data_IF_860625370930
#
_entry.id   IF_860625370930
#
_cell.length_a   1.000
_cell.length_b   1.000
_cell.length_c   1.000
_cell.angle_alpha   90.00
_cell.angle_beta   90.00
_cell.angle_gamma   90.00
#
_symmetry.space_group_name_H-M   'P 1'
#
loop_
_entity.id
_entity.type
_entity.pdbx_description
1 polymer ?
#
# COMPACT_ATOMS: atom_id res chain seq x y z
N UNK A 1 19.46 9.90 5.62
CA UNK A 1 19.67 10.81 4.28
C UNK A 1 17.78 11.02 3.27
N UNK A 2 17.52 12.11 2.83
CA UNK A 2 16.28 12.36 2.71
C UNK A 2 15.75 11.47 1.39
N UNK A 3 14.52 10.43 1.47
CA UNK A 3 14.09 9.77 0.45
C UNK A 3 14.19 10.69 -1.30
N UNK A 4 13.69 11.53 -0.79
CA UNK A 4 13.85 12.53 -2.59
C UNK A 4 14.82 13.09 -2.66
N UNK A 5 16.11 12.60 -1.85
CA UNK A 5 17.32 13.45 -2.07
C UNK A 5 17.86 12.06 -2.93
N UNK A 6 17.63 10.71 -2.82
CA UNK A 6 17.93 9.84 -3.36
C UNK A 6 17.24 9.33 -4.83
N UNK A 7 16.00 10.11 -5.10
CA UNK A 7 15.59 10.08 -6.00
C UNK A 7 15.73 11.16 -7.11
N UNK A 8 16.21 11.68 -6.82
CA UNK A 8 16.66 13.14 -7.31
C UNK A 8 18.02 13.11 -7.74
N UNK A 9 19.25 12.57 -6.81
CA UNK A 9 20.26 12.62 -7.52
C UNK A 9 20.39 11.35 -8.39
N UNK A 10 19.73 10.34 -8.04
CA UNK A 10 19.75 9.11 -9.42
C UNK A 10 19.39 9.60 -10.54
N UNK A 11 17.87 10.63 -10.49
CA UNK A 11 17.53 10.50 -11.64
C UNK A 11 18.74 11.51 -12.59
N UNK A 12 19.11 12.35 -11.94
CA UNK A 12 20.41 13.30 -12.06
C UNK A 12 21.58 13.13 -12.60
N UNK A 13 22.15 11.55 -12.34
CA UNK A 13 23.60 10.98 -12.80
C UNK A 13 22.28 10.11 -13.81
N UNK A 14 21.55 9.24 -14.13
CA UNK A 14 20.85 8.84 -15.06
C UNK A 14 20.43 9.82 -16.67
N UNK A 15 19.95 11.45 -16.13
CA UNK A 15 19.88 12.33 -17.09
C UNK A 15 21.42 12.88 -17.70
N UNK A 16 22.77 12.93 -16.85
CA UNK A 16 24.08 12.82 -17.22
C UNK A 16 24.34 12.12 -17.77
N UNK A 17 24.29 11.02 -17.61
CA UNK A 17 25.13 9.40 -18.24
C UNK A 17 24.39 9.92 -19.69
N UNK A 18 22.96 10.09 -19.53
CA UNK A 18 22.72 9.62 -20.92
C UNK A 18 23.17 10.98 -21.91
N UNK A 19 22.74 12.31 -21.68
CA UNK A 19 23.79 13.54 -22.41
C UNK A 19 25.10 13.27 -22.73
N UNK A 20 25.83 12.80 -21.71
CA UNK A 20 27.13 12.16 -22.16
C UNK A 20 27.45 11.11 -23.13
N UNK A 21 26.42 10.25 -23.01
CA UNK A 21 26.34 9.03 -23.99
C UNK A 21 26.02 9.59 -25.42
N UNK A 22 25.09 10.71 -25.68
CA UNK A 22 24.96 10.95 -26.67
C UNK A 22 25.75 11.73 -27.47
N UNK A 23 26.68 12.10 -27.11
CA UNK A 23 27.64 13.88 -27.41
C UNK A 23 28.71 12.88 -27.17
N UNK A 24 29.15 11.63 -26.68
CA UNK A 24 30.23 10.74 -26.77
C UNK A 24 31.05 11.22 -28.10
N UNK A 25 32.14 11.40 -28.59
CA UNK A 25 33.19 11.65 -29.86
C UNK A 25 34.06 10.49 -29.79
N UNK A 26 34.16 9.69 -28.72
CA UNK A 26 35.35 8.36 -28.72
C UNK A 26 34.41 7.10 -28.14
N UNK A 27 34.39 6.06 -29.02
CA UNK A 27 33.63 5.07 -28.86
C UNK A 27 33.85 4.47 -27.57
N UNK A 28 35.33 4.53 -27.24
CA UNK A 28 35.40 3.57 -25.91
C UNK A 28 35.06 4.70 -24.64
N UNK A 29 34.71 5.91 -24.44
CA UNK A 29 34.07 6.23 -23.81
C UNK A 29 32.13 6.51 -23.89
N UNK A 30 32.15 6.07 -25.06
CA UNK A 30 30.41 5.96 -25.26
C UNK A 30 30.33 4.26 -24.56
N UNK A 31 30.88 3.37 -24.64
CA UNK A 31 30.41 2.10 -23.78
C UNK A 31 30.54 2.34 -22.66
N UNK A 32 32.06 2.64 -21.79
CA UNK A 32 31.97 2.86 -20.65
C UNK A 32 30.40 3.85 -20.39
N UNK A 33 30.28 4.96 -20.01
CA UNK A 33 29.57 5.53 -19.88
C UNK A 33 27.74 5.09 -20.17
N UNK A 34 27.63 4.19 -21.04
CA UNK A 34 26.77 3.23 -21.26
C UNK A 34 26.59 2.28 -20.18
N UNK A 35 27.28 1.33 -20.31
CA UNK A 35 27.78 0.43 -18.77
C UNK A 35 27.49 0.88 -17.72
N UNK A 36 27.65 2.30 -17.46
CA UNK A 36 27.29 3.21 -16.07
C UNK A 36 26.22 3.24 -15.84
N UNK A 37 25.43 4.08 -16.87
CA UNK A 37 24.18 4.09 -17.17
C UNK A 37 23.37 3.01 -16.93
N UNK A 38 23.21 1.88 -17.43
CA UNK A 38 22.76 0.85 -17.06
C UNK A 38 23.02 0.01 -16.00
N UNK A 39 24.12 -0.01 -15.34
CA UNK A 39 24.45 -0.17 -14.02
C UNK A 39 23.52 0.80 -12.45
N UNK A 40 23.66 1.82 -12.90
CA UNK A 40 22.88 2.89 -12.39
C UNK A 40 21.19 2.60 -12.61
N UNK A 41 20.73 2.45 -13.47
CA UNK A 41 19.29 1.91 -13.65
C UNK A 41 19.01 0.45 -12.62
N UNK A 42 20.05 -0.54 -13.03
CA UNK A 42 19.23 -2.08 -12.29
C UNK A 42 19.61 -1.50 -10.70
N UNK A 43 20.34 -0.60 -10.30
CA UNK A 43 20.17 -0.05 -8.81
C UNK A 43 18.81 0.60 -8.48
N UNK A 44 18.88 1.68 -9.42
CA UNK A 44 16.78 1.75 -9.44
C UNK A 44 15.83 1.39 -9.08
N UNK A 45 15.94 0.06 -10.41
CA UNK A 45 15.37 -0.93 -10.54
C UNK A 45 15.22 -1.36 -9.05
N UNK A 46 15.99 -1.93 -8.65
CA UNK A 46 16.30 -3.12 -7.03
C UNK A 46 15.75 -2.57 -5.98
N UNK A 47 16.17 -1.24 -5.72
CA UNK A 47 15.46 -0.23 -4.65
C UNK A 47 14.04 0.01 -4.65
N UNK A 48 13.35 0.05 -5.67
CA UNK A 48 12.26 0.60 -6.54
C UNK A 48 11.05 -0.64 -6.20
N UNK A 49 11.87 -1.86 -6.42
CA UNK A 49 11.10 -3.60 -6.15
C UNK A 49 11.31 -3.93 -4.68
N UNK A 50 12.52 -3.59 -3.95
CA UNK A 50 12.36 -3.32 -2.13
C UNK A 50 10.96 -2.34 -1.81
N UNK A 51 11.18 -1.14 -2.14
CA UNK A 51 9.92 -0.19 -1.74
C UNK A 51 8.66 -1.13 -2.11
N UNK A 52 8.48 -1.70 -3.14
CA UNK A 52 6.48 -2.30 -3.22
C UNK A 52 6.51 -3.19 -2.76
N UNK A 53 7.59 -4.31 -2.67
CA UNK A 53 7.41 -5.32 -1.81
C UNK A 53 7.39 -5.08 -0.18
N UNK A 54 8.12 -4.06 0.49
CA UNK A 54 7.81 -3.52 1.54
C UNK A 54 6.53 -2.96 1.84
N UNK A 55 6.19 -2.27 0.93
CA UNK A 55 4.42 -1.64 0.73
C UNK A 55 3.38 -2.81 0.81
N UNK A 56 3.94 -3.87 -0.15
CA UNK A 56 2.73 -4.85 -0.26
C UNK A 56 2.63 -5.79 1.18
N UNK A 57 3.81 -5.94 2.32
CA UNK A 57 3.84 -6.52 3.20
C UNK A 57 2.91 -5.46 4.28
N UNK A 58 3.30 -4.53 4.29
CA UNK A 58 2.65 -3.31 5.19
C UNK A 58 0.56 -3.26 4.63
N UNK A 59 0.59 -3.58 3.65
CA UNK A 59 -1.04 -3.99 2.55
C UNK A 59 -1.53 -5.05 3.49
N UNK A 60 -1.00 -6.09 3.53
CA UNK A 60 -1.11 -7.53 4.26
C UNK A 60 -1.23 -7.45 5.55
N UNK A 61 -0.42 -6.82 6.46
CA UNK A 61 -0.93 -7.18 7.81
C UNK A 61 -1.71 -5.84 8.16
N UNK A 62 -2.31 -4.80 7.07
CA UNK A 62 -3.30 -3.68 7.51
C UNK A 62 -4.74 -5.53 6.85
N UNK A 63 -5.05 -5.59 5.91
CA UNK A 63 -5.51 -6.81 5.61
C UNK A 63 -6.10 -7.42 6.77
N UNK A 64 -4.55 -8.47 7.40
CA UNK A 64 -4.44 -9.57 8.04
C UNK A 64 -5.34 -8.95 9.34
N UNK A 65 -5.11 -7.50 10.05
CA UNK A 65 -5.67 -6.89 11.06
C UNK A 65 -6.91 -6.47 10.88
N UNK A 66 -7.31 -6.08 9.65
CA UNK A 66 -8.87 -5.88 9.30
C UNK A 66 -10.00 -7.14 9.81
N UNK A 67 -9.08 -8.48 8.97
CA UNK A 67 -9.97 -9.90 9.13
C UNK A 67 -9.85 -10.04 10.02
N UNK A 68 -9.03 -9.94 11.11
CA UNK A 68 -9.15 -10.29 12.65
C UNK A 68 -10.16 -9.52 13.85
N UNK A 69 -10.32 -8.26 12.61
CA UNK A 69 -11.54 -7.49 13.86
C UNK A 69 -12.68 -7.86 13.12
N UNK A 70 -13.04 -8.17 12.06
CA UNK A 70 -14.03 -8.95 11.44
C UNK A 70 -14.44 -10.14 11.76
N UNK A 71 -13.29 -10.77 12.08
CA UNK A 71 -13.87 -12.37 12.34
C UNK A 71 -14.16 -12.50 13.77
N UNK A 72 -13.53 -11.56 14.88
CA UNK A 72 -13.67 -11.20 16.23
C UNK A 72 -15.19 -10.84 16.44
N UNK A 73 -15.80 -9.54 15.60
CA UNK A 73 -16.92 -9.44 15.27
C UNK A 73 -17.85 -10.12 14.90
N UNK A 74 -17.88 -11.12 13.97
CA UNK A 74 -18.71 -12.28 13.93
C UNK A 74 -18.79 -13.18 14.94
N UNK A 75 -18.02 -13.70 15.19
CA UNK A 75 -17.52 -15.16 15.94
C UNK A 75 -17.84 -14.60 18.02
N UNK A 76 -18.53 -13.09 18.03
CA UNK A 76 -18.24 -12.81 19.26
C UNK A 76 -19.04 -12.24 19.68
N UNK A 77 -20.07 -11.73 18.26
CA UNK A 77 -21.22 -10.79 18.85
C UNK A 77 -21.69 -10.79 19.78
N UNK A 78 -22.71 -12.25 20.13
CA UNK A 78 -23.61 -12.62 21.34
C UNK A 78 -23.03 -12.00 22.51
N UNK A 79 -21.50 -12.13 22.91
CA UNK A 79 -20.58 -11.97 23.99
C UNK A 79 -20.53 -10.56 24.30
N UNK A 80 -20.73 -9.74 23.03
CA UNK A 80 -20.42 -8.62 23.14
C UNK A 80 -21.45 -7.19 23.69
N UNK A 81 -21.45 -6.59 24.65
CA UNK A 81 -21.92 -5.25 24.86
C UNK A 81 -22.40 -4.76 24.06
N UNK A 82 -23.71 -3.48 23.48
CA UNK A 82 -24.04 -2.64 22.40
C UNK A 82 -22.97 -2.01 22.07
N UNK A 83 -22.74 -1.04 23.10
CA UNK A 83 -21.60 -0.57 23.41
C UNK A 83 -20.25 -0.76 22.37
N UNK A 84 -19.58 -2.00 22.31
CA UNK A 84 -18.20 -2.75 22.34
C UNK A 84 -18.80 -2.74 20.31
N UNK A 85 -19.97 -3.85 20.64
CA UNK A 85 -20.62 -3.74 18.91
C UNK A 85 -20.29 -2.68 18.27
N UNK A 86 -21.16 -1.58 18.28
CA UNK A 86 -20.83 -0.44 17.90
C UNK A 86 -19.48 0.12 17.85
N UNK A 87 -18.45 0.50 18.62
CA UNK A 87 -17.44 0.71 18.64
C UNK A 87 -16.25 -0.16 17.60
N UNK A 88 -16.69 -1.20 17.83
CA UNK A 88 -15.92 -2.82 17.14
C UNK A 88 -16.44 -2.58 15.52
N UNK A 89 -17.61 -2.81 15.70
CA UNK A 89 -18.23 -2.69 14.06
C UNK A 89 -17.78 -1.41 13.60
N UNK A 90 -17.96 0.18 13.92
CA UNK A 90 -17.37 1.00 13.08
C UNK A 90 -15.93 0.90 13.01
N UNK A 91 -14.94 0.49 13.61
CA UNK A 91 -13.29 0.29 13.68
C UNK A 91 -13.36 -0.51 12.28
N UNK A 92 -13.80 -1.83 12.36
CA UNK A 92 -14.08 -3.03 10.94
C UNK A 92 -14.34 -1.98 10.17
N UNK A 93 -15.40 -1.52 9.62
CA UNK A 93 -16.14 -0.65 8.48
C UNK A 93 -14.37 0.21 7.89
N UNK A 94 -14.14 0.86 8.88
CA UNK A 94 -12.82 2.40 8.57
C UNK A 94 -11.71 1.38 8.19
N UNK A 95 -11.68 0.04 8.60
CA UNK A 95 -10.37 -0.74 7.88
C UNK A 95 -10.79 -1.12 6.87
N UNK A 96 -11.98 -1.27 6.51
CA UNK A 96 -12.90 -2.37 5.02
C UNK A 96 -12.54 -1.64 4.28
N UNK A 97 -12.64 -0.10 4.53
CA UNK A 97 -12.81 0.69 3.29
C UNK A 97 -11.17 1.35 3.16
N UNK A 98 -10.32 1.04 4.07
CA UNK A 98 -8.97 1.19 4.09
C UNK A 98 -8.61 0.21 2.94
N UNK A 99 -8.47 -1.16 3.29
CA UNK A 99 -8.50 -2.58 2.57
C UNK A 99 -8.79 -2.19 0.97
N UNK A 100 -10.24 -1.75 0.87
CA UNK A 100 -10.61 -1.09 -0.71
C UNK A 100 -10.12 -0.13 -1.32
N UNK A 101 -9.72 0.97 -0.90
CA UNK A 101 -9.01 2.04 -1.53
C UNK A 101 -7.74 1.39 -1.46
N UNK A 102 -6.98 0.73 -0.52
CA UNK A 102 -5.56 0.01 -1.16
C UNK A 102 -5.47 -1.33 -2.31
N UNK A 103 -6.76 -1.69 -2.44
CA UNK A 103 -6.82 -2.33 -3.85
C UNK A 103 -6.39 -4.02 -3.17
N UNK A 104 -7.04 -4.16 -2.04
CA UNK A 104 -6.43 -5.33 -1.30
C UNK A 104 -7.19 -6.41 -1.15
N UNK A 105 -8.61 -5.60 -1.16
CA UNK A 105 -9.92 -6.35 -1.16
C UNK A 105 -11.27 -6.17 -2.32
N UNK A 106 -11.39 -6.54 -3.18
CA UNK A 106 -12.68 -6.13 -4.05
C UNK A 106 -13.65 -5.82 -4.10
N UNK A 107 -14.34 -4.97 -4.41
CA UNK A 107 -16.05 -4.23 -4.01
C UNK A 107 -17.01 -5.02 -4.07
N UNK A 108 -16.74 -6.11 -4.33
CA UNK A 108 -17.84 -7.66 -3.61
C UNK A 108 -17.93 -7.63 -2.19
N UNK A 109 -16.58 -8.35 -1.78
CA UNK A 109 -15.83 -8.02 -0.91
C UNK A 109 -16.01 -7.15 0.05
N UNK A 110 -15.92 -6.09 0.11
CA UNK A 110 -16.04 -4.76 0.57
C UNK A 110 -17.78 -4.51 1.27
N UNK A 111 -18.93 -4.97 -0.28
CA UNK A 111 -19.92 -4.64 0.55
C UNK A 111 -20.26 -5.70 0.88
N UNK A 112 -20.26 -6.67 0.83
CA UNK A 112 -20.97 -8.34 1.40
C UNK A 112 -20.38 -8.26 2.90
N UNK A 113 -19.17 -7.82 3.55
CA UNK A 113 -18.25 -7.70 4.63
C UNK A 113 -19.11 -6.25 5.37
N UNK A 114 -19.60 -5.34 4.58
CA UNK A 114 -20.01 -4.24 5.30
C UNK A 114 -21.38 -4.50 5.70
N UNK A 115 -22.75 -5.44 4.88
CA UNK A 115 -23.52 -5.24 5.36
C UNK A 115 -23.50 -6.59 6.34
N UNK A 116 -22.54 -7.21 6.19
CA UNK A 116 -23.06 -8.26 7.56
C UNK A 116 -22.31 -7.47 8.86
N UNK A 117 -21.33 -6.46 8.60
CA UNK A 117 -21.32 -5.79 9.92
C UNK A 117 -22.31 -4.75 10.45
N UNK A 118 -23.34 -4.19 9.61
CA UNK A 118 -24.47 -3.52 9.60
C UNK A 118 -25.64 -4.07 9.96
N UNK A 119 -25.67 -5.65 9.71
CA UNK A 119 -26.84 -6.49 10.63
C UNK A 119 -26.16 -6.85 11.81
N UNK A 120 -25.10 -6.88 12.32
CA UNK A 120 -24.95 -6.63 13.74
C UNK A 120 -24.47 -5.85 14.51
N UNK A 121 -24.47 -4.81 14.15
CA UNK A 121 -24.60 -3.32 15.24
C UNK A 121 -25.57 -2.87 14.75
N UNK A 122 -26.68 -2.70 16.09
CA UNK A 122 -27.35 -2.83 16.82
C UNK A 122 -28.16 -1.49 16.12
N UNK A 123 -29.17 -1.41 15.16
CA UNK A 123 -30.08 0.04 14.65
C UNK A 123 -30.60 0.90 15.34
N UNK A 124 -30.50 0.65 16.84
CA UNK A 124 -30.78 1.39 17.25
C UNK A 124 -29.83 2.96 17.60
N UNK A 125 -28.42 3.01 17.44
CA UNK A 125 -27.85 4.27 17.10
C UNK A 125 -27.91 4.97 15.18
N UNK A 126 -28.72 3.78 14.58
CA UNK A 126 -28.83 4.47 13.12
C UNK A 126 -30.36 5.47 13.24
N UNK A 127 -31.16 5.08 14.26
CA UNK A 127 -31.95 6.23 14.77
C UNK A 127 -31.84 7.41 15.97
N UNK A 128 -30.41 8.04 15.87
CA UNK A 128 -30.17 9.55 16.17
C UNK A 128 -29.33 9.81 15.23
N UNK A 129 -30.31 10.68 14.92
CA UNK A 129 -30.89 11.84 13.77
C UNK A 129 -31.68 12.81 14.46
#
# INVERSE_FOLDING_TARGET
>A
MNINDVERNAREIARQTIEECLHAKDKELEEKVYIYAQTSIQILLKEYIKKILYYEDRINIIKNDMDKLYDNLINNNNEMTSYELTRRGYKAMCYLSICYVLGVIDHKEMIDKRDTINMIIPKALQNKI
#
